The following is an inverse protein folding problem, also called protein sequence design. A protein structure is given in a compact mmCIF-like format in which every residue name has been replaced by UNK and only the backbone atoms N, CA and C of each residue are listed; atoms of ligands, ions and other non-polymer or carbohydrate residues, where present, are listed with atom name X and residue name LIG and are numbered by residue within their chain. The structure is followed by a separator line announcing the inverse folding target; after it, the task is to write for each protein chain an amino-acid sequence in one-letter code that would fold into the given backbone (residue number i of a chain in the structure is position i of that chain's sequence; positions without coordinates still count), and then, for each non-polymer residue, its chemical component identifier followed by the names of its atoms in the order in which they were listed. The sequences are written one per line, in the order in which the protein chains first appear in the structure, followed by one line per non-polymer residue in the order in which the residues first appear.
data_IF_869974977492
#
_entry.id   IF_869974977492
#
_cell.length_a   1.000
_cell.length_b   1.000
_cell.length_c   1.000
_cell.angle_alpha   90.00
_cell.angle_beta   90.00
_cell.angle_gamma   90.00
#
_symmetry.space_group_name_H-M   'P 1'
#
loop_
_entity.id
_entity.type
_entity.pdbx_description
1 polymer ?
#
# COMPACT_ATOMS: atom_id res chain seq x y z
N UNK A 1 17.42 -5.83 -30.25
CA UNK A 1 16.20 -5.54 -30.88
C UNK A 1 15.62 -4.81 -31.18
N UNK A 2 14.83 -4.87 -32.42
CA UNK A 2 14.32 -3.46 -33.25
C UNK A 2 13.07 -3.32 -32.19
N UNK A 3 12.43 -1.71 -32.33
CA UNK A 3 11.29 -1.54 -31.53
C UNK A 3 10.25 -1.98 -31.87
N UNK A 4 10.12 -2.64 -33.65
CA UNK A 4 8.93 -2.87 -34.13
C UNK A 4 8.86 -4.86 -33.46
N UNK A 5 9.93 -5.16 -33.39
CA UNK A 5 9.94 -6.67 -32.47
C UNK A 5 9.33 -6.71 -31.21
N UNK A 6 9.51 -5.28 -30.57
CA UNK A 6 9.07 -5.64 -29.14
C UNK A 6 7.43 -5.15 -29.15
N UNK A 7 7.04 -4.35 -30.03
CA UNK A 7 5.83 -3.88 -30.43
C UNK A 7 4.99 -5.12 -30.69
N UNK A 8 5.16 -5.53 -31.49
CA UNK A 8 4.61 -7.21 -31.67
C UNK A 8 4.87 -8.24 -30.68
N UNK A 9 5.85 -8.15 -30.04
CA UNK A 9 6.24 -9.01 -28.91
C UNK A 9 5.03 -8.72 -27.59
N UNK A 10 4.35 -7.47 -27.46
CA UNK A 10 3.66 -6.97 -26.40
C UNK A 10 2.51 -7.11 -26.76
N UNK A 11 2.04 -6.95 -28.19
CA UNK A 11 0.48 -6.95 -28.36
C UNK A 11 0.09 -8.64 -28.28
N UNK A 12 1.22 -9.58 -28.94
CA UNK A 12 1.53 -10.91 -28.30
C UNK A 12 0.61 -11.54 -26.85
N UNK A 13 1.22 -10.57 -25.95
CA UNK A 13 1.50 -11.03 -24.22
C UNK A 13 -0.28 -10.49 -24.01
N UNK A 14 -0.58 -9.26 -24.80
CA UNK A 14 -1.25 -8.27 -24.64
C UNK A 14 -2.76 -9.54 -25.10
N UNK A 15 -2.97 -9.63 -25.88
CA UNK A 15 -3.44 -10.87 -26.75
C UNK A 15 -4.02 -12.13 -25.77
N UNK A 16 -2.42 -13.16 -25.32
CA UNK A 16 -2.68 -14.21 -24.08
C UNK A 16 -3.14 -13.38 -22.96
N UNK A 17 -2.77 -12.55 -22.21
CA UNK A 17 -3.34 -12.02 -21.26
C UNK A 17 -4.67 -11.65 -21.13
N UNK A 18 -5.22 -11.17 -22.42
CA UNK A 18 -7.17 -10.34 -22.57
C UNK A 18 -7.57 -12.23 -22.42
N UNK A 19 -7.28 -13.44 -22.91
CA UNK A 19 -7.71 -14.19 -23.33
C UNK A 19 -7.77 -15.19 -21.78
N UNK A 20 -6.70 -15.06 -21.48
CA UNK A 20 -6.34 -15.79 -19.97
C UNK A 20 -6.48 -15.15 -18.91
N UNK A 21 -7.30 -14.03 -18.59
CA UNK A 21 -7.55 -13.41 -17.31
C UNK A 21 -9.10 -13.75 -16.87
N UNK A 22 -9.74 -13.91 -17.92
CA UNK A 22 -11.45 -14.38 -17.10
C UNK A 22 -11.63 -15.91 -16.69
N UNK A 23 -10.35 -17.03 -17.52
CA UNK A 23 -10.51 -18.50 -17.33
C UNK A 23 -10.19 -18.10 -15.55
N UNK A 24 -9.14 -17.51 -15.74
CA UNK A 24 -8.03 -17.52 -14.00
C UNK A 24 -9.23 -16.85 -13.06
N UNK A 25 -10.34 -15.97 -13.73
CA UNK A 25 -11.28 -14.81 -12.48
C UNK A 25 -11.91 -16.31 -12.31
N UNK A 26 -12.84 -17.22 -13.20
CA UNK A 26 -14.17 -17.59 -13.26
C UNK A 26 -13.39 -18.86 -12.08
N UNK A 27 -12.05 -19.11 -12.48
CA UNK A 27 -11.52 -20.53 -11.68
C UNK A 27 -12.00 -19.66 -10.12
N UNK A 28 -11.12 -18.61 -10.17
CA UNK A 28 -10.86 -18.24 -8.65
C UNK A 28 -12.52 -18.11 -7.95
N UNK A 29 -13.39 -17.63 -8.89
CA UNK A 29 -14.79 -17.36 -7.60
C UNK A 29 -15.14 -18.75 -7.80
N UNK A 30 -14.97 -19.58 -8.41
CA UNK A 30 -15.12 -21.50 -8.03
C UNK A 30 -14.65 -22.03 -6.97
N UNK A 31 -13.46 -21.25 -7.02
CA UNK A 31 -12.42 -21.92 -5.30
C UNK A 31 -12.70 -20.96 -4.58
N UNK A 32 -13.39 -19.93 -4.36
CA UNK A 32 -13.24 -18.65 -3.45
C UNK A 32 -11.82 -18.32 -3.22
N UNK A 33 -10.98 -18.72 -4.48
CA UNK A 33 -10.15 -18.07 -4.07
C UNK A 33 -9.25 -16.25 -4.34
N UNK A 34 -8.97 -16.10 -2.70
CA UNK A 34 -9.23 -14.07 -2.81
C UNK A 34 -7.41 -14.14 -3.09
N UNK A 35 -7.47 -13.16 -3.83
CA UNK A 35 -6.50 -12.04 -4.23
C UNK A 35 -5.50 -12.50 -2.96
N UNK A 36 -4.19 -12.66 -3.17
CA UNK A 36 -3.26 -12.97 -1.67
C UNK A 36 -3.54 -11.85 -1.23
N UNK A 37 -3.16 -11.20 0.39
CA UNK A 37 -2.98 -10.07 0.48
C UNK A 37 -2.16 -10.30 1.35
N UNK A 38 -0.79 -9.46 2.25
CA UNK A 38 0.32 -9.22 2.59
C UNK A 38 -0.26 -8.46 3.72
N UNK A 39 0.30 -9.27 5.17
CA UNK A 39 0.05 -8.43 6.25
C UNK A 39 1.80 -7.60 6.57
N UNK A 40 1.34 -5.94 6.74
CA UNK A 40 2.49 -5.21 6.10
C UNK A 40 3.11 -4.89 7.71
N UNK A 41 2.66 -6.03 8.75
CA UNK A 41 4.06 -5.82 10.15
C UNK A 41 5.53 -6.46 9.53
N UNK A 42 5.29 -7.31 8.57
CA UNK A 42 6.47 -7.80 7.83
C UNK A 42 7.64 -6.91 7.47
N UNK A 43 6.60 -5.39 6.74
CA UNK A 43 7.90 -4.17 6.88
C UNK A 43 8.02 -3.34 7.85
N UNK A 44 7.24 -3.58 8.79
CA UNK A 44 7.40 -3.13 10.41
C UNK A 44 8.57 -3.09 11.15
N UNK A 45 9.60 -2.52 11.49
CA UNK A 45 10.97 -2.82 12.37
C UNK A 45 10.68 -2.67 13.26
N UNK A 46 9.93 -1.28 13.99
CA UNK A 46 9.52 -0.56 15.21
C UNK A 46 7.97 -0.37 15.44
N UNK A 47 7.83 -0.11 16.95
CA UNK A 47 6.19 0.29 17.15
C UNK A 47 5.73 1.84 15.84
N UNK A 48 6.61 2.65 16.05
CA UNK A 48 6.59 3.99 15.05
C UNK A 48 6.25 3.21 13.56
N UNK A 49 6.55 2.49 12.64
CA UNK A 49 6.40 2.07 12.04
C UNK A 49 4.70 0.76 11.88
N UNK A 50 4.48 0.62 13.10
CA UNK A 50 3.28 0.26 13.33
C UNK A 50 1.77 1.10 13.18
N UNK A 51 2.59 2.10 14.00
CA UNK A 51 1.68 3.13 14.48
C UNK A 51 1.87 3.96 13.10
N UNK A 52 2.02 4.32 12.28
CA UNK A 52 2.36 5.02 10.64
C UNK A 52 1.37 4.16 10.03
N UNK A 53 1.32 2.31 10.09
CA UNK A 53 0.41 1.83 8.88
C UNK A 53 -0.58 2.11 9.58
N UNK A 54 -1.18 1.48 11.00
CA UNK A 54 -1.95 1.65 11.66
C UNK A 54 -3.39 2.57 11.29
N UNK A 55 -2.40 4.21 11.41
CA UNK A 55 -3.01 5.57 11.04
C UNK A 55 -3.35 5.64 9.71
N UNK A 56 -2.59 5.33 8.49
CA UNK A 56 -3.19 4.87 7.48
C UNK A 56 -4.13 3.80 6.89
N UNK A 57 -4.22 2.68 7.62
CA UNK A 57 -5.33 1.95 7.94
C UNK A 57 -6.60 2.44 7.74
N UNK A 58 -6.75 3.10 9.03
CA UNK A 58 -7.80 4.06 9.78
C UNK A 58 -8.36 4.91 8.88
N UNK A 59 -7.30 6.11 8.21
CA UNK A 59 -7.77 7.18 7.71
C UNK A 59 -7.64 6.59 6.33
N UNK A 60 -7.22 6.09 5.59
CA UNK A 60 -6.93 5.58 4.56
C UNK A 60 -5.96 6.79 3.01
N UNK A 61 -5.42 7.29 4.07
CA UNK A 61 -3.99 7.57 3.81
C UNK A 61 -3.74 9.01 4.35
N UNK A 62 -2.64 9.67 4.37
CA UNK A 62 -1.67 11.32 5.12
C UNK A 62 -0.84 11.60 4.42
N UNK A 63 -1.02 12.79 4.62
CA UNK A 63 0.47 13.88 4.92
C UNK A 63 1.17 13.51 6.01
N UNK A 64 2.54 13.60 5.42
CA UNK A 64 3.62 13.32 6.41
C UNK A 64 3.47 14.18 8.10
N UNK A 65 3.03 15.33 8.17
CA UNK A 65 2.50 15.98 8.96
C UNK A 65 1.06 15.83 10.22
N UNK A 66 0.54 15.13 9.06
CA UNK A 66 -0.81 14.75 10.00
C UNK A 66 -0.28 13.34 10.81
N UNK A 67 -0.11 12.39 9.76
CA UNK A 67 0.56 11.50 10.53
C UNK A 67 1.58 11.23 11.69
N UNK A 68 2.66 12.16 12.23
CA UNK A 68 3.71 12.42 12.97
C UNK A 68 2.98 12.93 13.86
N UNK A 69 1.29 14.13 13.92
CA UNK A 69 0.61 14.61 14.66
C UNK A 69 0.02 13.07 14.99
N UNK A 70 -0.80 12.61 14.47
CA UNK A 70 -1.83 11.48 15.24
C UNK A 70 -1.22 9.88 15.67
N UNK A 71 -0.11 10.03 15.71
CA UNK A 71 0.69 8.66 16.33
C UNK A 71 1.77 9.62 17.58
N UNK A 72 1.60 10.71 17.85
CA UNK A 72 1.98 11.32 18.77
C UNK A 72 3.90 11.80 18.85
N UNK A 73 4.73 11.83 17.38
CA UNK A 73 5.80 12.18 17.54
C UNK A 73 5.83 13.59 18.22
N UNK A 74 6.86 14.11 18.72
CA UNK A 74 7.37 15.21 18.80
C UNK A 74 8.15 15.87 18.23
N UNK A 75 8.27 17.18 17.74
CA UNK A 75 8.72 18.15 16.98
C UNK A 75 8.28 18.16 15.66
N UNK A 76 6.77 18.09 15.52
CA UNK A 76 6.49 17.65 14.21
C UNK A 76 6.65 18.33 12.89
N UNK A 77 7.23 19.29 13.41
CA UNK A 77 7.49 20.26 11.97
C UNK A 77 8.79 19.69 11.85
N UNK A 78 10.17 19.99 12.36
CA UNK A 78 11.57 19.91 12.67
C UNK A 78 12.01 18.61 12.38
N UNK A 79 11.10 17.71 12.84
CA UNK A 79 11.47 16.33 13.39
C UNK A 79 10.77 14.98 12.52
N UNK A 80 9.13 14.56 13.54
CA UNK A 80 8.55 13.73 12.92
C UNK A 80 8.11 13.61 11.76
N UNK A 81 7.72 14.89 11.00
CA UNK A 81 7.24 14.97 9.19
C UNK A 81 8.33 13.82 8.75
N UNK A 82 9.63 14.62 8.91
CA UNK A 82 10.84 14.03 8.22
C UNK A 82 11.17 12.28 8.56
N UNK A 83 10.88 12.07 9.94
CA UNK A 83 10.97 10.70 10.79
C UNK A 83 10.05 9.71 9.93
N UNK A 84 8.75 10.33 9.35
CA UNK A 84 7.74 9.44 8.97
C UNK A 84 7.89 9.31 7.32
N UNK A 85 8.59 10.50 6.63
CA UNK A 85 8.66 10.23 5.69
C UNK A 85 9.93 9.55 4.96
N UNK A 86 10.85 9.30 5.89
CA UNK A 86 11.69 8.27 5.72
C UNK A 86 11.52 7.03 6.32
N UNK A 87 10.22 6.59 7.46
CA UNK A 87 10.14 5.56 6.91
C UNK A 87 8.95 5.05 5.90
N UNK A 88 8.22 6.01 5.82
CA UNK A 88 7.19 5.60 4.14
C UNK A 88 7.46 5.30 3.21
N UNK A 89 8.81 5.76 2.75
CA UNK A 89 9.36 5.49 1.92
C UNK A 89 10.64 3.79 1.71
N UNK A 90 10.87 3.52 3.07
CA UNK A 90 11.98 2.64 3.54
C UNK A 90 10.52 0.97 2.91
N UNK A 91 9.36 1.43 3.77
CA UNK A 91 8.71 0.39 3.96
C UNK A 91 8.01 0.18 2.59
N UNK A 92 7.85 1.03 1.65
CA UNK A 92 7.32 1.11 0.21
C UNK A 92 8.12 0.45 -1.03
N UNK A 93 9.22 0.71 -0.34
CA UNK A 93 10.60 -0.16 -0.95
C UNK A 93 10.85 -1.53 -0.76
N UNK A 94 10.93 -1.94 0.46
CA UNK A 94 10.89 -3.29 0.95
C UNK A 94 9.47 -3.98 0.59
N UNK A 95 8.17 -3.67 0.67
CA UNK A 95 7.06 -3.83 -0.27
C UNK A 95 6.77 -3.99 -1.53
N UNK A 96 8.01 -3.32 -2.20
CA UNK A 96 7.87 -3.21 -4.23
C UNK A 96 8.54 -4.19 -4.33
N UNK A 97 9.83 -4.07 -3.24
CA UNK A 97 10.90 -5.28 -3.74
C UNK A 97 10.29 -6.73 -3.89
N UNK A 98 9.88 -6.71 -2.54
CA UNK A 98 8.65 -8.06 -2.58
C UNK A 98 7.40 -8.61 -3.39
N UNK A 99 7.09 -7.27 -4.48
CA UNK A 99 6.22 -7.34 -5.66
C UNK A 99 4.93 -7.12 -4.77
N UNK A 100 4.70 -6.42 -3.51
CA UNK A 100 4.12 -5.72 -3.29
C UNK A 100 3.38 -4.47 -3.12
N UNK A 101 2.02 -3.86 -3.80
CA UNK A 101 2.30 -2.22 -3.67
C UNK A 101 0.88 -1.86 -2.94
N UNK A 102 1.22 -1.90 -1.27
CA UNK A 102 0.88 -1.76 -0.30
C UNK A 102 0.48 -0.12 -0.09
N UNK A 103 1.44 0.87 -0.75
CA UNK A 103 1.91 1.83 -0.30
C UNK A 103 1.61 2.85 -1.36
N UNK A 104 1.40 4.08 -1.65
CA UNK A 104 1.24 4.72 -2.89
C UNK A 104 2.03 5.95 -2.54
N UNK A 105 2.56 6.68 -3.17
CA UNK A 105 2.78 8.32 -2.95
C UNK A 105 1.93 8.99 -4.20
N UNK A 106 1.37 9.62 -3.73
CA UNK A 106 0.79 11.09 -5.02
C UNK A 106 0.08 12.17 -4.05
N UNK A 107 0.37 12.74 -4.36
CA UNK A 107 0.84 14.43 -3.70
C UNK A 107 0.05 15.28 -4.66
N UNK A 108 -0.28 14.54 -5.76
CA UNK A 108 -1.73 15.51 -6.87
C UNK A 108 -2.73 14.97 -6.37
N UNK A 109 -3.04 13.60 -5.85
CA UNK A 109 -4.34 13.55 -5.49
C UNK A 109 -4.85 14.38 -4.59
N UNK A 110 -6.15 14.64 -4.90
CA UNK A 110 -6.83 15.73 -4.08
C UNK A 110 -8.43 15.18 -3.25
N UNK A 111 -8.66 13.97 -4.05
CA UNK A 111 -10.05 13.01 -3.28
C UNK A 111 -9.29 11.57 -3.22
N UNK A 112 -10.18 11.14 -1.93
CA UNK A 112 -10.04 9.57 -0.92
C UNK A 112 -10.65 9.15 -2.50
N UNK A 113 -10.01 7.54 -2.86
CA UNK A 113 -10.77 7.05 -4.34
C UNK A 113 -11.89 6.47 -3.84
N UNK A 114 -11.76 5.96 -2.56
CA UNK A 114 -13.10 5.44 -1.49
C UNK A 114 -14.04 6.23 -1.03
N UNK A 115 -13.50 7.31 -0.07
CA UNK A 115 -14.27 8.04 0.88
C UNK A 115 -14.84 9.24 -0.27
N UNK A 116 -14.82 10.00 -0.96
CA UNK A 116 -14.72 10.94 -2.16
C UNK A 116 -13.91 12.07 -0.86
N UNK A 117 -13.22 12.10 0.27
CA UNK A 117 -12.80 13.23 0.79
C UNK A 117 -11.64 13.81 0.26
N UNK A 118 -11.48 15.45 0.23
CA UNK A 118 -11.18 16.49 -0.65
C UNK A 118 -10.02 16.70 -0.03
N UNK A 119 -8.94 16.00 0.65
CA UNK A 119 -7.88 16.31 1.47
C UNK A 119 -6.82 16.27 0.72
N UNK A 120 -5.86 17.63 0.79
CA UNK A 120 -4.20 17.22 0.32
C UNK A 120 -3.88 15.92 1.17
N UNK A 121 -3.94 14.72 0.26
CA UNK A 121 -2.58 13.96 1.06
C UNK A 121 -1.92 13.05 0.04
N UNK A 122 -0.66 12.55 1.29
CA UNK A 122 0.73 12.14 -0.48
C UNK A 122 0.73 10.94 -0.07
N UNK A 123 0.13 9.99 1.19
CA UNK A 123 0.49 8.72 1.23
C UNK A 123 -1.02 8.23 1.23
N UNK A 124 -1.01 6.90 0.77
CA UNK A 124 -2.70 5.91 0.41
C UNK A 124 -2.21 4.53 0.77
N UNK A 125 -3.05 3.92 1.48
CA UNK A 125 -2.85 2.71 1.58
C UNK A 125 -3.12 1.65 0.57
N UNK A 126 -2.91 0.56 0.10
CA UNK A 126 -4.13 -0.34 -0.82
C UNK A 126 -4.04 -0.87 -0.06
N UNK A 127 -5.54 -1.15 0.16
CA UNK A 127 -6.25 -2.13 1.01
C UNK A 127 -6.58 -3.56 -0.16
N UNK A 128 -6.31 -3.44 -0.94
CA UNK A 128 -6.38 -4.47 -1.80
C UNK A 128 -5.49 -5.45 -1.27
N UNK A 129 -4.22 -5.06 -1.37
CA UNK A 129 -2.99 -6.04 -1.33
C UNK A 129 -2.42 -6.41 0.29
N UNK A 130 -3.16 -5.42 1.13
CA UNK A 130 -2.83 -5.72 2.69
C UNK A 130 -4.26 -6.50 3.50
N UNK A 131 -3.44 -7.33 4.58
CA UNK A 131 -4.73 -8.39 5.29
C UNK A 131 -4.86 -7.45 6.68
N UNK A 132 -5.70 -6.53 6.69
CA UNK A 132 -5.55 -5.59 7.45
C UNK A 132 -6.06 -6.18 9.15
N UNK A 133 -7.20 -7.49 8.74
CA UNK A 133 -7.54 -8.13 10.05
C UNK A 133 -6.22 -9.00 10.95
N UNK A 134 -5.31 -9.42 10.13
CA UNK A 134 -4.52 -10.17 10.62
C UNK A 134 -3.29 -9.24 11.01
N UNK A 135 -3.10 -7.78 10.36
CA UNK A 135 -2.58 -6.60 10.84
C UNK A 135 -2.70 -6.27 12.32
N UNK A 136 -4.26 -5.92 12.24
CA UNK A 136 -4.58 -5.55 13.65
C UNK A 136 -4.76 -6.89 14.56
N UNK A 137 -4.65 -7.90 14.76
CA UNK A 137 -4.57 -8.98 15.36
C UNK A 137 -3.28 -8.67 16.37
N UNK A 138 -2.34 -8.75 14.97
CA UNK A 138 -0.83 -8.91 15.59
C UNK A 138 -0.85 -7.36 16.48
N UNK A 139 -1.15 -6.77 16.01
CA UNK A 139 -0.42 -5.18 16.78
C UNK A 139 -1.35 -5.04 18.07
N UNK A 140 -2.09 -5.97 18.25
CA UNK A 140 -2.84 -6.38 19.43
C UNK A 140 -2.21 -6.95 20.71
N UNK A 141 -1.31 -7.76 20.22
CA UNK A 141 -0.71 -8.94 20.68
C UNK A 141 0.68 -8.54 21.26
N UNK A 142 1.01 -7.73 20.55
CA UNK A 142 2.39 -6.99 21.22
C UNK A 142 2.26 -6.05 21.94
N UNK A 143 0.99 -6.10 23.00
CA UNK A 143 0.80 -4.72 24.37
C UNK A 143 0.87 -5.80 25.18
N UNK A 144 1.13 -7.16 25.17
CA UNK A 144 1.32 -8.13 26.76
C UNK A 144 2.84 -8.46 26.48
#
# INVERSE_FOLDING_TARGET
MSRKTIEERLEALEREWSWAKPIIMELAKQYDLQKPRVNPMKYCKDEIDRKIIGYLIDNLGAGTTEIARGIGLRDVEKVGRHVVGKRLLRINKQASNDGWNILNFDPAMREHPVTKEKKLRAWWINLEDVDVEEFKRESKSDKH
#
